data_IF_684309699007
#
_entry.id   IF_684309699007
#
_cell.length_a   1.000
_cell.length_b   1.000
_cell.length_c   1.000
_cell.angle_alpha   90.00
_cell.angle_beta   90.00
_cell.angle_gamma   90.00
#
_symmetry.space_group_name_H-M   'P 1'
#
loop_
_entity.id
_entity.type
_entity.pdbx_description
1 polymer ?
#
# COMPACT_ATOMS: atom_id res chain seq x y z
N UNK A 1 -19.75 -25.68 21.46
CA UNK A 1 -19.96 -24.40 20.69
C UNK A 1 -20.95 -25.35 19.88
N UNK A 2 -22.02 -24.72 19.75
CA UNK A 2 -23.49 -25.30 18.79
C UNK A 2 -22.87 -25.09 17.23
N UNK A 3 -23.24 -26.44 16.84
CA UNK A 3 -23.15 -26.51 15.15
C UNK A 3 -23.90 -25.64 14.18
N UNK A 4 -24.41 -24.90 14.32
CA UNK A 4 -25.08 -23.48 13.39
C UNK A 4 -23.90 -22.76 13.80
N UNK A 5 -23.69 -22.21 15.30
CA UNK A 5 -22.56 -20.97 15.29
C UNK A 5 -20.82 -21.32 14.65
N UNK A 6 -21.10 -23.13 14.13
CA UNK A 6 -19.57 -23.10 13.86
C UNK A 6 -19.63 -23.03 12.17
N UNK A 7 -20.97 -23.77 11.96
CA UNK A 7 -21.13 -23.26 10.09
C UNK A 7 -21.03 -21.37 9.93
N UNK A 8 -22.00 -20.96 10.78
CA UNK A 8 -22.18 -19.35 10.38
C UNK A 8 -20.70 -18.45 10.56
N UNK A 9 -19.81 -19.17 11.46
CA UNK A 9 -18.97 -18.85 12.05
C UNK A 9 -17.23 -18.81 10.96
N UNK A 10 -17.30 -20.34 10.11
CA UNK A 10 -16.87 -20.46 9.01
C UNK A 10 -16.65 -19.82 7.95
N UNK A 11 -18.03 -20.00 7.34
CA UNK A 11 -18.94 -19.26 6.15
C UNK A 11 -18.54 -17.88 5.42
N UNK A 12 -17.73 -16.87 6.25
CA UNK A 12 -17.01 -16.26 6.37
C UNK A 12 -15.65 -16.05 5.51
N UNK A 13 -15.02 -17.09 6.35
CA UNK A 13 -14.03 -17.40 6.09
C UNK A 13 -13.30 -18.14 4.92
N UNK A 14 -14.33 -19.37 4.43
CA UNK A 14 -14.40 -19.72 3.29
C UNK A 14 -15.10 -19.34 1.91
N UNK A 15 -15.79 -17.94 2.38
CA UNK A 15 -15.95 -16.94 1.04
C UNK A 15 -14.80 -16.54 0.43
N UNK A 16 -14.00 -15.94 1.68
CA UNK A 16 -12.75 -14.88 1.50
C UNK A 16 -11.92 -15.71 0.78
N UNK A 17 -11.47 -17.33 1.49
CA UNK A 17 -10.69 -18.36 1.21
C UNK A 17 -11.11 -18.93 -0.68
N UNK A 18 -12.08 -18.95 -0.25
CA UNK A 18 -12.85 -19.79 -1.75
C UNK A 18 -12.70 -18.48 -2.77
N UNK A 19 -13.06 -17.55 -2.64
CA UNK A 19 -12.63 -16.41 -3.93
C UNK A 19 -11.18 -16.52 -4.49
N UNK A 20 -10.35 -16.55 -3.08
CA UNK A 20 -8.62 -16.36 -3.52
C UNK A 20 -8.46 -18.15 -4.69
N UNK A 21 -9.33 -19.25 -3.88
CA UNK A 21 -8.87 -20.42 -4.42
C UNK A 21 -9.08 -20.39 -5.98
N UNK A 22 -10.73 -20.10 -6.21
CA UNK A 22 -11.67 -20.11 -7.24
C UNK A 22 -10.70 -19.16 -8.43
N UNK A 23 -10.08 -18.03 -8.43
CA UNK A 23 -8.57 -17.78 -9.57
C UNK A 23 -8.07 -18.39 -9.49
N UNK A 24 -7.76 -18.74 -10.98
CA UNK A 24 -6.77 -19.28 -11.12
C UNK A 24 -5.22 -18.85 -11.01
N UNK A 25 -5.25 -17.35 -11.50
CA UNK A 25 -4.24 -16.33 -11.41
C UNK A 25 -3.87 -16.42 -9.73
N UNK A 26 -4.82 -15.88 -8.85
CA UNK A 26 -4.36 -16.01 -7.29
C UNK A 26 -3.72 -17.53 -6.97
N UNK A 27 -4.59 -18.08 -7.33
CA UNK A 27 -3.75 -19.72 -7.20
C UNK A 27 -2.44 -20.16 -7.19
N UNK A 28 -2.31 -19.58 -8.34
CA UNK A 28 -1.21 -20.28 -9.17
C UNK A 28 -0.11 -18.70 -8.56
N UNK A 29 -0.23 -18.00 -7.80
CA UNK A 29 0.52 -17.22 -7.21
C UNK A 29 0.79 -17.50 -5.69
N UNK A 30 -0.39 -17.61 -4.66
CA UNK A 30 -0.45 -17.43 -3.52
C UNK A 30 -0.56 -19.37 -2.85
N UNK A 31 -0.91 -19.93 -3.71
CA UNK A 31 -1.30 -21.14 -3.51
C UNK A 31 0.47 -22.23 -4.28
N UNK A 32 1.44 -21.59 -3.82
CA UNK A 32 2.43 -22.33 -4.36
C UNK A 32 3.05 -22.41 -2.82
N UNK A 33 3.97 -23.87 -2.58
CA UNK A 33 4.55 -24.38 -1.44
C UNK A 33 5.78 -23.52 -1.07
N UNK A 34 6.64 -22.68 -1.72
CA UNK A 34 7.47 -22.06 -1.88
C UNK A 34 7.14 -20.66 -2.62
N UNK A 35 7.40 -19.21 -1.87
CA UNK A 35 7.34 -18.03 -2.30
C UNK A 35 8.99 -18.01 -3.08
N UNK A 36 9.34 -17.64 -4.68
CA UNK A 36 10.11 -16.96 -5.30
C UNK A 36 10.47 -15.63 -5.00
N UNK A 37 9.59 -15.29 -4.62
CA UNK A 37 9.54 -13.32 -4.03
C UNK A 37 10.22 -13.57 -3.00
N UNK A 38 11.33 -12.92 -2.47
CA UNK A 38 11.92 -12.20 -1.49
C UNK A 38 12.44 -11.28 -1.19
N UNK A 39 11.44 -10.17 -0.39
CA UNK A 39 11.58 -8.90 -0.51
C UNK A 39 12.80 -8.58 0.31
N UNK A 40 13.17 -9.07 1.42
CA UNK A 40 14.33 -8.37 2.15
C UNK A 40 15.55 -8.57 1.39
N UNK A 41 16.23 -9.66 0.98
CA UNK A 41 16.92 -9.51 0.16
C UNK A 41 17.27 -8.44 -1.18
N UNK A 42 16.02 -8.14 -1.64
CA UNK A 42 15.85 -7.22 -3.02
C UNK A 42 15.56 -6.34 -2.30
N UNK A 43 15.52 -5.56 -0.99
CA UNK A 43 15.80 -4.54 -0.59
C UNK A 43 17.41 -3.90 -0.31
N UNK A 44 17.74 -5.35 0.55
CA UNK A 44 19.63 -5.14 0.62
C UNK A 44 20.42 -5.37 -0.25
N UNK A 45 19.98 -6.06 -1.41
CA UNK A 45 21.12 -5.93 -2.16
C UNK A 45 20.53 -4.75 -3.50
N UNK A 46 19.56 -3.67 -3.28
CA UNK A 46 19.32 -2.83 -4.08
C UNK A 46 18.23 -3.25 -5.38
N UNK A 47 17.57 -4.13 -5.59
CA UNK A 47 16.81 -5.19 -6.80
C UNK A 47 15.93 -3.87 -7.15
N UNK A 48 15.56 -3.58 -8.61
CA UNK A 48 14.73 -3.32 -8.94
C UNK A 48 13.15 -4.31 -9.56
N UNK A 49 12.27 -4.06 -8.39
CA UNK A 49 11.27 -4.86 -8.77
C UNK A 49 10.03 -4.07 -9.15
N UNK A 50 9.47 -4.83 -10.33
CA UNK A 50 8.64 -4.07 -11.10
C UNK A 50 7.19 -5.47 -10.72
N UNK A 51 6.22 -4.63 -10.04
CA UNK A 51 5.32 -5.00 -10.23
C UNK A 51 3.85 -4.84 -11.25
N UNK A 52 3.15 -5.34 -11.59
CA UNK A 52 1.99 -5.02 -12.48
C UNK A 52 0.70 -5.82 -11.95
N UNK A 53 -0.01 -4.95 -11.27
CA UNK A 53 -1.38 -4.85 -11.22
C UNK A 53 -2.38 -4.38 -11.95
N UNK A 54 -1.90 -4.70 -13.19
CA UNK A 54 -3.55 -3.90 -14.19
C UNK A 54 -4.57 -4.79 -13.80
N UNK A 55 -5.77 -3.72 -13.30
CA UNK A 55 -6.93 -4.35 -13.32
C UNK A 55 -7.71 -4.96 -14.22
N UNK A 56 -7.14 -4.57 -15.47
CA UNK A 56 -7.98 -4.58 -17.18
C UNK A 56 -7.54 -6.14 -17.45
N UNK A 57 -6.12 -6.52 -16.78
CA UNK A 57 -5.82 -7.99 -17.32
C UNK A 57 -6.01 -8.78 -15.37
N UNK A 58 -5.88 -8.88 -14.63
CA UNK A 58 -6.01 -9.53 -13.54
C UNK A 58 -7.52 -9.50 -12.79
N UNK A 59 -8.09 -8.41 -12.77
CA UNK A 59 -8.91 -8.10 -12.05
C UNK A 59 -9.20 -7.40 -11.14
N UNK A 60 -10.52 -6.43 -10.15
CA UNK A 60 -10.21 -5.60 -10.06
C UNK A 60 -9.98 -6.37 -8.13
N UNK A 61 -9.92 -7.30 -7.78
CA UNK A 61 -10.23 -8.13 -6.30
C UNK A 61 -8.87 -8.68 -6.16
N UNK A 62 -8.21 -8.74 -7.15
CA UNK A 62 -7.30 -10.20 -7.34
C UNK A 62 -6.26 -9.10 -7.01
N UNK A 63 -6.26 -7.90 -8.26
CA UNK A 63 -5.23 -6.84 -8.06
C UNK A 63 -4.77 -6.38 -6.64
N UNK A 64 -6.04 -5.71 -5.84
CA UNK A 64 -6.00 -5.09 -4.90
C UNK A 64 -5.52 -5.85 -3.53
N UNK A 65 -6.15 -7.26 -3.80
CA UNK A 65 -5.95 -8.43 -2.87
C UNK A 65 -3.76 -8.26 -2.66
N UNK A 66 -3.42 -8.94 -4.19
CA UNK A 66 -1.92 -9.14 -4.19
C UNK A 66 -1.15 -7.77 -4.28
N UNK A 67 -2.18 -6.08 -4.58
CA UNK A 67 -0.98 -5.22 -3.88
C UNK A 67 -0.88 -5.23 -2.57
N UNK A 68 -2.34 -5.68 -1.73
CA UNK A 68 -1.98 -5.14 -0.37
C UNK A 68 -1.46 -6.02 0.64
N UNK A 69 -1.33 -7.36 0.29
CA UNK A 69 0.11 -8.34 0.40
C UNK A 69 1.29 -7.75 0.37
N UNK A 70 2.07 -7.07 -1.24
CA UNK A 70 2.76 -7.23 -1.50
C UNK A 70 3.59 -5.80 0.03
N UNK A 71 2.25 -4.60 -0.19
CA UNK A 71 2.50 -3.99 0.60
C UNK A 71 2.87 -4.11 1.92
N UNK A 72 2.02 -5.16 2.94
CA UNK A 72 1.96 -5.95 3.72
C UNK A 72 3.81 -6.36 4.21
N UNK A 73 4.13 -6.73 2.65
CA UNK A 73 5.04 -7.84 2.55
C UNK A 73 6.99 -6.71 2.72
N UNK A 74 6.44 -5.85 1.96
CA UNK A 74 7.29 -4.50 1.57
C UNK A 74 7.29 -4.15 3.33
N UNK A 75 6.52 -3.77 4.21
CA UNK A 75 6.65 -3.27 5.51
C UNK A 75 7.53 -4.56 7.05
N UNK A 76 7.07 -5.72 6.63
CA UNK A 76 7.40 -6.34 7.31
C UNK A 76 8.93 -6.57 6.79
N UNK A 77 9.26 -6.79 5.69
CA UNK A 77 10.69 -6.96 5.35
C UNK A 77 11.42 -5.57 5.12
N UNK A 78 11.55 -4.22 5.74
CA UNK A 78 11.66 -3.13 5.86
C UNK A 78 11.78 -3.10 7.17
N UNK A 79 10.84 -3.57 8.21
CA UNK A 79 11.13 -3.82 9.72
C UNK A 79 11.96 -5.03 10.22
N UNK A 80 12.06 -5.82 9.42
CA UNK A 80 12.76 -7.31 9.67
C UNK A 80 14.26 -6.42 9.48
N UNK A 81 15.23 -5.28 8.76
CA UNK A 81 16.43 -4.73 8.71
C UNK A 81 16.88 -3.57 10.05
N UNK A 82 15.90 -4.15 11.17
CA UNK A 82 16.40 -4.00 12.70
C UNK A 82 17.69 -4.57 12.62
N UNK A 83 18.04 -5.69 12.47
CA UNK A 83 18.96 -6.16 12.50
C UNK A 83 20.61 -5.40 11.85
N UNK A 84 20.01 -4.45 11.09
CA UNK A 84 21.14 -4.09 9.90
C UNK A 84 21.15 -2.45 11.04
N UNK A 85 22.10 -1.86 11.07
CA UNK A 85 22.64 -0.86 11.50
C UNK A 85 22.12 0.47 10.69
N UNK A 86 21.90 1.34 11.12
CA UNK A 86 21.04 2.25 10.09
C UNK A 86 21.41 3.28 9.16
N UNK A 87 23.11 2.98 9.28
CA UNK A 87 24.00 3.57 8.38
C UNK A 87 24.40 2.98 7.41
N UNK A 88 24.33 1.42 7.53
CA UNK A 88 24.96 0.12 6.68
C UNK A 88 23.54 -0.08 5.75
N UNK A 89 22.24 0.31 6.33
CA UNK A 89 20.93 0.43 5.21
C UNK A 89 21.20 0.61 4.30
N UNK A 90 20.80 0.02 3.10
CA UNK A 90 20.17 0.67 1.80
C UNK A 90 19.02 1.53 1.88
N UNK A 91 19.14 2.32 0.89
CA UNK A 91 17.75 3.25 0.54
C UNK A 91 17.11 2.32 -0.31
N UNK A 92 15.83 1.84 0.21
CA UNK A 92 14.79 1.23 -1.41
C UNK A 92 13.46 2.03 -1.17
N UNK A 93 13.38 2.39 -2.11
CA UNK A 93 12.54 3.29 -2.91
C UNK A 93 11.05 2.75 -3.62
N UNK A 94 9.93 2.56 -2.67
CA UNK A 94 8.78 2.66 -3.07
C UNK A 94 7.57 3.13 -3.74
N UNK A 95 7.58 3.31 -4.81
CA UNK A 95 6.79 4.01 -6.07
C UNK A 95 5.55 3.39 -5.68
N UNK A 96 3.93 3.90 -5.60
CA UNK A 96 2.77 3.01 -5.42
C UNK A 96 2.02 4.34 -6.50
N UNK A 97 1.51 3.46 -7.42
CA UNK A 97 -0.03 4.50 -8.17
C UNK A 97 -0.79 4.00 -7.86
N UNK A 98 -1.84 4.84 -7.86
CA UNK A 98 -3.15 4.54 -7.31
C UNK A 98 -3.32 3.87 -5.79
N UNK A 99 -2.36 4.67 -5.24
CA UNK A 99 -2.41 4.14 -3.63
C UNK A 99 -3.45 3.96 -3.03
N UNK A 100 -4.67 5.00 -3.13
CA UNK A 100 -6.19 4.26 -2.59
C UNK A 100 -6.10 3.02 -2.22
N UNK A 101 -5.71 2.48 -3.59
CA UNK A 101 -6.45 0.89 -4.18
C UNK A 101 -5.56 -0.40 -3.00
N UNK A 102 -4.73 0.54 -2.34
CA UNK A 102 -3.92 -0.24 -1.20
C UNK A 102 -3.07 0.17 -0.11
N UNK A 103 -4.16 1.09 0.29
CA UNK A 103 -4.48 2.16 0.94
C UNK A 103 -4.64 1.33 2.39
N UNK A 104 -4.27 0.72 3.15
CA UNK A 104 -4.70 0.31 4.62
C UNK A 104 -4.10 0.82 5.42
N UNK A 105 -4.23 0.09 6.94
CA UNK A 105 -3.90 0.88 8.30
C UNK A 105 -2.68 0.51 8.30
N UNK A 106 -2.16 -0.67 7.79
CA UNK A 106 -0.60 -1.26 7.70
C UNK A 106 0.51 -0.08 6.64
N UNK A 107 -0.83 0.39 5.78
CA UNK A 107 0.48 1.01 5.05
C UNK A 107 0.51 3.32 6.09
N UNK A 108 -0.41 3.11 6.64
CA UNK A 108 -0.67 4.21 7.48
C UNK A 108 0.49 4.10 8.43
N UNK A 109 1.01 3.01 9.35
CA UNK A 109 2.19 2.32 10.05
C UNK A 109 3.02 3.00 9.09
N UNK A 110 3.19 2.02 7.68
CA UNK A 110 4.85 2.14 6.96
C UNK A 110 5.03 3.68 6.78
N UNK A 111 4.06 4.36 6.27
CA UNK A 111 4.25 6.20 6.32
C UNK A 111 4.98 6.93 7.62
N UNK A 112 4.57 6.13 8.59
CA UNK A 112 5.03 7.00 9.95
C UNK A 112 6.54 6.12 10.27
N UNK A 113 6.69 5.02 9.76
CA UNK A 113 8.06 4.16 10.85
C UNK A 113 9.05 4.02 9.10
N UNK A 114 8.54 4.00 7.74
CA UNK A 114 9.31 3.68 6.80
C UNK A 114 10.70 4.55 7.10
N UNK A 115 10.93 5.54 7.47
CA UNK A 115 12.10 6.31 7.39
C UNK A 115 13.52 5.62 8.41
N UNK A 116 12.87 5.23 9.29
CA UNK A 116 13.94 4.10 10.33
C UNK A 116 14.26 3.48 9.40
N UNK A 117 13.57 2.64 8.78
CA UNK A 117 14.08 1.76 8.05
C UNK A 117 15.17 1.61 6.88
N UNK A 118 14.93 3.13 6.46
CA UNK A 118 15.59 3.36 5.03
C UNK A 118 14.72 2.81 3.73
N UNK A 119 13.14 2.80 4.16
CA UNK A 119 12.01 2.32 2.91
C UNK A 119 11.49 4.26 2.46
N UNK A 120 11.97 4.10 1.59
CA UNK A 120 11.47 5.66 0.99
C UNK A 120 10.02 5.16 0.16
N UNK A 121 9.28 6.30 0.48
CA UNK A 121 7.79 6.01 -0.27
C UNK A 121 7.28 7.02 -1.12
N UNK A 122 6.76 7.17 -2.21
CA UNK A 122 6.00 7.69 -3.76
C UNK A 122 5.22 7.32 -3.54
N UNK A 123 4.32 7.88 -3.48
CA UNK A 123 2.50 7.93 -3.32
C UNK A 123 2.02 8.61 -4.46
N UNK A 124 1.00 7.76 -4.97
CA UNK A 124 0.13 8.34 -6.42
C UNK A 124 -0.85 8.48 -6.17
N UNK A 125 -2.08 9.67 -6.27
CA UNK A 125 -3.36 9.34 -6.04
C UNK A 125 -4.29 10.43 -7.15
N UNK A 126 -5.50 10.39 -7.41
CA UNK A 126 -6.40 10.99 -8.45
C UNK A 126 -6.92 11.70 -7.65
N UNK A 127 -7.57 11.29 -6.89
CA UNK A 127 -8.35 11.94 -6.11
C UNK A 127 -8.33 11.88 -4.10
N UNK A 128 -8.60 12.99 -3.20
CA UNK A 128 -8.37 12.63 -1.72
C UNK A 128 -9.38 12.41 -1.50
N UNK A 129 -10.90 12.39 -2.15
CA UNK A 129 -11.76 11.69 -1.63
C UNK A 129 -11.93 10.07 -1.77
N UNK A 130 -10.70 9.56 -2.52
CA UNK A 130 -10.89 7.88 -2.19
C UNK A 130 -10.31 7.68 -1.35
N UNK A 131 -9.60 8.55 -0.23
CA UNK A 131 -8.77 8.19 0.97
C UNK A 131 -9.69 8.03 1.84
N UNK A 132 -9.94 7.12 3.12
CA UNK A 132 -10.43 7.33 4.26
C UNK A 132 -10.04 8.70 4.86
N UNK A 133 -10.46 9.16 6.08
CA UNK A 133 -10.14 10.40 7.00
C UNK A 133 -8.21 9.59 7.63
N UNK A 134 -8.64 8.91 8.04
CA UNK A 134 -7.17 8.41 9.20
C UNK A 134 -6.16 7.83 7.91
N UNK A 135 -6.36 7.59 6.69
CA UNK A 135 -4.98 7.46 6.08
C UNK A 135 -4.54 8.43 5.32
N UNK A 136 -5.51 9.39 4.92
CA UNK A 136 -5.13 10.80 4.71
C UNK A 136 -4.49 11.66 5.20
N UNK A 137 -4.69 11.67 6.65
CA UNK A 137 -3.95 12.27 7.96
C UNK A 137 -2.60 11.63 8.23
N UNK A 138 -2.53 10.49 8.05
CA UNK A 138 -1.59 9.85 8.02
C UNK A 138 -0.12 10.07 6.63
N UNK A 139 -1.04 10.01 5.93
CA UNK A 139 -0.33 10.61 4.33
C UNK A 139 0.03 12.07 4.45
N UNK A 140 -1.06 12.93 4.82
CA UNK A 140 -0.19 14.24 5.24
C UNK A 140 0.46 14.81 6.45
N UNK A 141 0.49 13.87 7.55
CA UNK A 141 1.48 14.20 8.89
C UNK A 141 2.68 13.59 8.36
N UNK A 142 2.95 12.81 6.96
CA UNK A 142 4.56 12.01 7.07
C UNK A 142 4.61 12.42 5.80
N UNK A 143 4.27 13.06 4.88
CA UNK A 143 5.12 13.57 3.66
C UNK A 143 5.40 14.54 3.54
N UNK A 144 7.22 14.77 3.34
CA UNK A 144 8.04 15.73 3.35
C UNK A 144 8.12 16.65 1.91
N UNK A 145 7.51 15.89 1.19
CA UNK A 145 7.33 16.92 -0.43
C UNK A 145 6.30 16.45 -0.98
N UNK A 146 5.25 17.34 -1.00
CA UNK A 146 4.17 17.32 -2.32
C UNK A 146 4.56 17.41 -3.70
N UNK A 147 3.47 17.04 -4.34
CA UNK A 147 3.29 17.27 -6.11
C UNK A 147 2.22 17.60 -6.13
N UNK A 148 1.54 18.35 -6.73
CA UNK A 148 0.35 19.32 -6.83
C UNK A 148 0.14 19.22 -8.48
N UNK A 149 -0.53 18.54 -9.12
CA UNK A 149 -1.12 18.75 -10.51
C UNK A 149 -2.31 19.90 -10.88
N UNK A 150 -2.83 19.21 -11.95
CA UNK A 150 -4.35 20.09 -11.90
C UNK A 150 -5.64 18.95 -11.08
N UNK A 151 -5.80 19.94 -10.21
CA UNK A 151 -6.29 19.73 -8.95
C UNK A 151 -8.47 19.73 -9.03
N UNK A 152 -8.99 19.37 -8.72
CA UNK A 152 -10.23 19.67 -8.56
C UNK A 152 -10.70 20.58 -7.59
N UNK A 153 -11.10 21.51 -7.61
CA UNK A 153 -12.09 22.69 -6.57
C UNK A 153 -11.97 22.09 -4.90
N UNK A 154 -12.38 20.89 -5.19
CA UNK A 154 -12.24 20.24 -3.42
C UNK A 154 -11.44 19.87 -3.25
N UNK A 155 -10.44 19.59 -3.60
CA UNK A 155 -9.03 18.83 -3.70
C UNK A 155 -8.08 19.72 -3.48
N UNK A 156 -8.29 21.24 -4.03
CA UNK A 156 -7.60 22.44 -4.17
C UNK A 156 -7.42 23.32 -2.66
N UNK A 157 -8.30 23.23 -1.79
CA UNK A 157 -8.49 23.57 -0.93
C UNK A 157 -7.73 23.21 0.30
N UNK A 158 -8.03 21.30 0.30
CA UNK A 158 -7.14 21.06 1.48
C UNK A 158 -5.39 21.35 0.84
N UNK A 159 -4.91 20.83 -0.35
CA UNK A 159 -3.82 21.05 -0.58
C UNK A 159 -2.97 22.67 -0.42
N UNK A 160 -4.16 23.22 -0.67
CA UNK A 160 -3.55 25.14 -0.71
C UNK A 160 -3.27 25.16 1.14
N UNK A 161 -4.19 25.03 1.80
CA UNK A 161 -3.88 24.45 3.14
C UNK A 161 -2.37 23.93 3.79
N UNK A 162 -2.01 22.67 3.04
CA UNK A 162 -1.08 22.24 3.14
C UNK A 162 0.43 22.64 2.35
N UNK A 163 0.04 23.36 1.15
CA UNK A 163 1.10 24.24 1.02
C UNK A 163 1.02 25.30 1.41
N UNK A 164 0.48 26.23 2.37
CA UNK A 164 0.82 26.81 3.07
C UNK A 164 -0.01 28.60 2.44
N UNK A 165 0.44 29.60 3.29
CA UNK A 165 -0.99 30.92 2.93
C UNK A 165 -0.33 31.34 1.66
N UNK A 166 0.57 31.21 1.05
CA UNK A 166 1.41 31.98 0.03
C UNK A 166 0.22 31.08 -1.69
N UNK A 167 -0.54 30.04 -1.33
CA UNK A 167 -1.36 29.36 -2.72
C UNK A 167 -2.67 29.23 -2.10
N UNK A 168 -2.81 30.68 -2.94
CA UNK A 168 -4.70 30.84 -3.01
C UNK A 168 -5.46 30.36 -4.08
N UNK A 169 -6.51 29.23 -3.41
CA UNK A 169 -7.38 28.86 -4.64
C UNK A 169 -7.72 29.74 -5.64
N UNK A 170 -7.87 29.37 -6.69
CA UNK A 170 -8.03 30.44 -8.23
C UNK A 170 -9.28 29.28 -8.55
N UNK A 171 -10.20 29.55 -8.71
CA UNK A 171 -11.74 29.12 -9.41
C UNK A 171 -11.76 29.74 -10.91
N UNK A 172 -11.95 28.80 -11.63
CA UNK A 172 -11.47 29.16 -12.73
C UNK A 172 -13.49 29.48 -13.31
#
# INVERSE_FOLDING_TARGET
MPTKLQAEAIAPIQNKIGHVISSPLLRHILGQSRSRLDLRPAMDDGKVLIVNLSKGRIGEDASALLGSLLVSGMQIAAMSRSDVPEDARRDFYLYVDEFQNFATESFAAILSEARKYRLNLTIANQYLAQMDEHTADAVFGNVGTLFAFQVGARDAEIIAEQLGPEVTRRTS
#
